data_IF_078676618161
#
_entry.id   IF_078676618161
#
_cell.length_a   1.000
_cell.length_b   1.000
_cell.length_c   1.000
_cell.angle_alpha   90.00
_cell.angle_beta   90.00
_cell.angle_gamma   90.00
#
_symmetry.space_group_name_H-M   'P 1'
#
loop_
_entity.id
_entity.type
_entity.pdbx_description
1 polymer ?
#
# COMPACT_ATOMS: atom_id res chain seq x y z
N UNK A 1 6.88 -1.92 -1.61
CA UNK A 1 5.96 -1.88 -0.23
C UNK A 1 4.90 -1.23 -0.71
N UNK A 2 3.60 -1.34 -0.06
CA UNK A 2 2.61 -1.88 -0.04
C UNK A 2 1.98 -0.41 0.36
N UNK A 3 2.85 0.27 1.33
CA UNK A 3 2.22 1.52 1.86
C UNK A 3 3.44 3.01 1.94
N UNK A 4 2.77 3.31 1.83
CA UNK A 4 3.74 4.91 2.24
C UNK A 4 4.45 5.06 3.61
N UNK A 5 6.06 5.00 3.43
CA UNK A 5 6.93 4.57 4.31
C UNK A 5 6.25 5.84 5.65
N UNK A 6 6.03 6.68 5.26
CA UNK A 6 5.99 7.92 6.34
C UNK A 6 5.25 7.44 7.38
N UNK A 7 3.77 7.24 6.51
CA UNK A 7 2.64 6.77 7.67
C UNK A 7 3.17 5.37 8.89
N UNK A 8 4.07 4.80 8.56
CA UNK A 8 3.82 3.87 9.31
C UNK A 8 4.57 3.92 10.60
N UNK A 9 4.16 3.53 11.70
CA UNK A 9 4.76 4.23 12.88
C UNK A 9 5.71 2.99 13.52
N UNK A 10 4.74 1.69 13.29
CA UNK A 10 5.15 0.28 13.61
C UNK A 10 5.28 -0.81 12.78
N UNK A 11 5.94 -1.93 12.64
CA UNK A 11 5.63 -3.32 11.82
C UNK A 11 5.79 -3.89 13.48
N UNK A 12 5.22 -4.54 13.45
CA UNK A 12 4.79 -6.21 13.23
C UNK A 12 4.81 -7.25 12.96
N UNK A 13 5.70 -8.74 13.23
CA UNK A 13 5.41 -9.74 12.85
C UNK A 13 5.16 -10.81 13.83
N UNK A 14 4.12 -11.56 13.31
CA UNK A 14 3.51 -12.83 14.32
C UNK A 14 4.22 -13.89 13.27
N UNK A 15 4.57 -14.99 13.66
CA UNK A 15 5.02 -15.98 13.24
C UNK A 15 3.88 -16.89 13.77
N UNK A 16 3.68 -18.41 13.35
CA UNK A 16 2.90 -19.54 13.52
C UNK A 16 1.12 -19.22 14.98
N UNK A 17 1.05 -17.75 14.06
CA UNK A 17 -0.52 -17.89 14.90
C UNK A 17 -0.58 -16.80 14.81
N UNK A 18 -2.44 -16.39 14.22
CA UNK A 18 -2.51 -14.74 14.71
C UNK A 18 -3.34 -14.52 15.54
N UNK A 19 -3.74 -13.18 16.28
CA UNK A 19 -4.98 -13.33 17.01
C UNK A 19 -6.12 -13.44 16.92
N UNK A 20 -7.21 -13.68 17.63
CA UNK A 20 -8.78 -13.70 16.90
C UNK A 20 -9.27 -12.10 16.99
N UNK A 21 -8.08 -11.26 16.37
CA UNK A 21 -8.84 -10.65 15.93
C UNK A 21 -8.42 -9.77 14.66
N UNK A 22 -7.56 -10.69 14.23
CA UNK A 22 -7.07 -10.87 12.76
C UNK A 22 -8.11 -12.51 11.82
N UNK A 23 -8.79 -12.01 11.26
CA UNK A 23 -9.56 -13.13 10.44
C UNK A 23 -8.80 -13.50 8.92
N UNK A 24 -8.69 -14.80 8.90
CA UNK A 24 -8.13 -15.50 7.94
C UNK A 24 -6.90 -15.79 7.62
N UNK A 25 -5.95 -15.35 8.57
CA UNK A 25 -4.22 -15.13 9.08
C UNK A 25 -4.23 -17.02 9.19
N UNK A 26 -3.35 -18.20 8.20
CA UNK A 26 -3.20 -19.39 8.55
C UNK A 26 -1.89 -19.65 9.07
N UNK A 27 -1.00 -18.72 8.66
CA UNK A 27 0.89 -18.69 9.06
C UNK A 27 0.94 -17.68 10.03
N UNK A 28 0.98 -16.21 9.25
CA UNK A 28 1.69 -15.41 9.94
C UNK A 28 0.90 -13.94 9.64
N UNK A 29 1.02 -12.96 10.29
CA UNK A 29 0.31 -11.91 10.25
C UNK A 29 1.47 -10.56 10.53
N UNK A 30 1.42 -9.64 9.36
CA UNK A 30 2.62 -8.76 9.08
C UNK A 30 1.41 -7.75 9.72
N UNK A 31 1.47 -7.02 10.79
CA UNK A 31 0.51 -5.63 11.34
C UNK A 31 1.54 -4.34 10.98
N UNK A 32 0.58 -3.47 10.45
CA UNK A 32 1.24 -1.93 10.24
C UNK A 32 0.73 -1.44 10.60
N UNK A 33 0.98 -0.60 11.77
CA UNK A 33 0.39 0.58 12.14
C UNK A 33 1.03 2.14 12.30
N UNK A 34 0.02 2.71 11.84
CA UNK A 34 0.20 3.92 11.70
C UNK A 34 -0.31 5.15 13.05
N UNK A 35 0.17 6.55 13.30
CA UNK A 35 -0.08 6.91 14.20
C UNK A 35 -1.91 7.52 14.00
N UNK A 36 -2.01 7.05 15.43
CA UNK A 36 -3.48 7.15 16.42
C UNK A 36 -3.72 8.21 17.24
N UNK A 37 -2.57 8.80 17.18
CA UNK A 37 -2.65 10.09 18.51
C UNK A 37 -2.19 11.70 17.44
N UNK A 38 -3.36 12.63 18.18
CA UNK A 38 -3.28 13.90 17.75
C UNK A 38 -2.63 14.61 18.59
N UNK A 39 -1.97 15.21 17.11
CA UNK A 39 -0.62 15.79 17.54
C UNK A 39 -0.44 17.61 17.82
N UNK A 40 -1.77 18.13 17.31
CA UNK A 40 -2.59 19.46 16.86
C UNK A 40 -0.94 20.12 16.34
N UNK A 41 -0.35 19.54 15.28
CA UNK A 41 1.06 19.99 14.59
C UNK A 41 0.52 19.91 12.99
N UNK A 42 0.64 20.76 12.35
CA UNK A 42 0.95 20.52 11.00
C UNK A 42 2.07 19.94 10.98
N UNK A 43 2.58 18.96 10.22
CA UNK A 43 3.55 18.03 9.54
C UNK A 43 3.52 17.87 8.20
N UNK A 44 3.82 17.08 7.28
CA UNK A 44 3.73 16.89 6.29
C UNK A 44 5.18 16.90 5.34
N UNK A 45 5.62 15.90 4.57
CA UNK A 45 6.44 15.69 3.76
C UNK A 45 6.47 14.86 2.27
N UNK A 46 7.47 15.30 1.61
CA UNK A 46 7.67 14.29 0.42
C UNK A 46 8.60 13.64 0.01
N UNK A 47 8.57 12.90 -1.07
CA UNK A 47 9.57 11.64 -1.08
C UNK A 47 9.90 11.29 -2.37
N UNK A 48 11.14 11.10 -2.96
CA UNK A 48 11.16 10.73 -4.61
C UNK A 48 12.81 10.08 -4.61
N UNK A 49 12.15 8.74 -5.01
CA UNK A 49 13.29 7.45 -5.16
C UNK A 49 12.89 7.65 -6.77
N UNK A 50 13.81 6.90 -7.57
CA UNK A 50 14.31 5.80 -8.53
C UNK A 50 13.09 5.54 -9.38
N UNK A 51 11.77 5.17 -8.79
CA UNK A 51 10.52 4.42 -9.23
C UNK A 51 9.22 5.13 -8.74
N UNK A 52 9.52 5.97 -7.71
CA UNK A 52 7.98 6.54 -7.12
C UNK A 52 8.51 7.76 -6.87
N UNK A 53 7.48 8.56 -6.51
CA UNK A 53 7.15 9.55 -5.70
C UNK A 53 5.96 9.54 -4.77
N UNK A 54 6.35 10.35 -3.78
CA UNK A 54 5.06 9.79 -2.55
C UNK A 54 5.08 11.49 -1.60
N UNK A 55 3.80 11.44 -1.33
CA UNK A 55 3.64 12.38 -0.42
C UNK A 55 2.66 12.31 0.94
N UNK A 56 2.97 13.12 2.03
CA UNK A 56 2.35 12.38 3.61
C UNK A 56 1.85 13.91 4.02
N UNK A 57 0.76 14.33 4.81
CA UNK A 57 0.46 15.59 4.81
C UNK A 57 -0.51 14.95 6.35
N UNK A 58 -0.10 15.79 7.66
CA UNK A 58 -1.35 15.69 8.92
C UNK A 58 -1.91 17.25 8.97
N UNK A 59 -2.95 17.00 8.89
CA UNK A 59 -3.76 18.70 9.06
C UNK A 59 -4.32 18.11 10.46
N UNK A 60 -3.87 19.31 11.22
CA UNK A 60 -4.56 19.52 12.40
C UNK A 60 -5.99 20.60 11.73
N UNK A 61 -7.28 20.27 11.87
CA UNK A 61 -8.45 20.87 11.57
C UNK A 61 -8.84 21.62 13.07
N UNK A 62 -8.93 21.30 13.81
CA UNK A 62 -9.17 21.20 15.26
C UNK A 62 -8.07 20.94 16.61
N UNK A 63 -8.49 21.24 17.63
CA UNK A 63 -7.52 20.55 18.91
C UNK A 63 -8.02 18.98 19.13
N UNK A 64 -9.36 18.51 18.64
CA UNK A 64 -9.52 17.17 18.75
C UNK A 64 -9.86 16.42 17.28
N UNK A 65 -9.84 17.36 16.50
CA UNK A 65 -9.53 16.64 14.87
C UNK A 65 -8.46 16.81 14.05
N UNK A 66 -8.12 15.64 13.46
CA UNK A 66 -6.37 15.57 12.56
C UNK A 66 -7.43 14.67 12.04
N UNK A 67 -6.46 15.01 10.24
CA UNK A 67 -6.75 14.48 9.21
C UNK A 67 -5.05 13.91 8.57
N UNK A 68 -5.02 12.73 8.35
CA UNK A 68 -4.05 12.47 7.84
C UNK A 68 -3.93 11.92 5.58
N UNK A 69 -3.40 12.36 5.34
CA UNK A 69 -3.41 12.35 3.27
C UNK A 69 -2.14 12.14 3.54
N UNK A 70 -1.78 10.56 2.49
CA UNK A 70 -0.77 10.45 1.68
C UNK A 70 -1.47 9.95 0.17
N UNK A 71 -0.82 10.07 -0.78
CA UNK A 71 -0.36 9.59 -1.72
C UNK A 71 0.71 8.95 -2.29
N UNK A 72 0.85 8.24 -3.32
CA UNK A 72 1.96 7.55 -3.96
C UNK A 72 1.90 7.16 -5.42
N UNK A 73 2.70 7.35 -6.43
CA UNK A 73 2.62 6.97 -7.84
C UNK A 73 4.20 6.62 -8.07
N UNK A 74 4.32 5.72 -9.16
CA UNK A 74 5.09 5.28 -9.52
C UNK A 74 5.21 6.30 -11.15
N UNK A 75 6.70 6.13 -11.11
CA UNK A 75 6.65 6.86 -12.74
C UNK A 75 6.94 6.25 -13.56
N UNK A 76 7.21 4.63 -13.96
CA UNK A 76 7.64 4.07 -13.82
C UNK A 76 7.00 3.96 -16.17
N UNK A 77 5.82 3.95 -15.68
CA UNK A 77 5.17 4.11 -17.28
C UNK A 77 6.07 5.72 -18.12
N UNK A 78 6.59 6.53 -17.49
CA UNK A 78 7.13 7.50 -17.85
C UNK A 78 8.29 7.23 -18.41
N UNK A 79 8.90 7.45 -17.54
CA UNK A 79 10.73 6.97 -17.35
C UNK A 79 11.32 5.55 -16.94
N UNK A 80 12.05 5.05 -18.11
CA UNK A 80 12.50 3.42 -18.01
C UNK A 80 13.89 4.45 -17.01
N UNK A 81 13.64 3.80 -15.77
CA UNK A 81 15.16 3.70 -14.98
C UNK A 81 15.67 2.22 -15.60
N UNK A 82 17.37 2.42 -15.18
CA UNK A 82 17.87 1.30 -15.41
C UNK A 82 17.74 0.16 -13.89
N UNK A 83 17.33 0.88 -12.75
CA UNK A 83 16.68 -0.07 -11.74
C UNK A 83 15.57 -0.16 -11.76
N UNK A 84 14.56 0.43 -12.67
CA UNK A 84 13.03 -0.60 -13.00
C UNK A 84 13.39 -2.50 -13.58
N UNK A 85 14.42 -1.83 -14.94
CA UNK A 85 14.59 -2.90 -15.78
C UNK A 85 15.12 -3.98 -15.13
N UNK A 86 16.32 -3.82 -14.37
CA UNK A 86 17.01 -4.95 -13.26
C UNK A 86 15.70 -5.29 -12.55
N UNK A 87 15.16 -4.52 -12.08
CA UNK A 87 14.06 -5.38 -10.71
C UNK A 87 13.10 -6.13 -11.92
N UNK A 88 12.45 -5.46 -12.88
CA UNK A 88 11.58 -6.60 -13.88
C UNK A 88 12.31 -7.81 -14.32
N UNK A 89 13.31 -7.48 -14.83
CA UNK A 89 14.40 -8.78 -15.68
C UNK A 89 14.10 -9.68 -14.63
N UNK A 90 14.61 -9.56 -13.38
CA UNK A 90 14.89 -10.49 -12.14
C UNK A 90 13.19 -11.32 -11.32
N UNK A 91 12.29 -10.38 -11.53
CA UNK A 91 10.66 -11.20 -11.32
C UNK A 91 10.11 -11.73 -12.51
N UNK A 92 11.08 -11.97 -13.45
CA UNK A 92 10.66 -12.50 -14.70
C UNK A 92 11.38 -13.59 -14.96
N UNK A 93 12.92 -13.64 -14.66
CA UNK A 93 13.56 -14.64 -15.46
C UNK A 93 13.41 -16.03 -14.61
N UNK A 94 12.99 -16.11 -13.95
CA UNK A 94 11.93 -17.67 -12.69
C UNK A 94 10.73 -18.03 -13.49
N UNK A 95 10.11 -17.11 -14.40
CA UNK A 95 9.12 -17.38 -15.01
C UNK A 95 9.06 -17.94 -16.32
N UNK A 96 10.64 -17.67 -16.70
CA UNK A 96 10.58 -18.22 -18.23
C UNK A 96 11.07 -19.68 -18.48
N UNK A 97 9.98 -20.31 -18.88
CA UNK A 97 10.25 -21.67 -19.21
C UNK A 97 10.78 -21.71 -20.40
N UNK A 98 11.88 -22.10 -20.65
CA UNK A 98 13.38 -22.05 -21.38
C UNK A 98 13.08 -22.32 -22.58
N UNK A 99 12.23 -21.30 -23.12
CA UNK A 99 12.03 -21.15 -24.67
C UNK A 99 13.08 -20.36 -25.39
N UNK A 100 14.81 -20.83 -26.07
CA UNK A 100 15.50 -20.21 -26.45
C UNK A 100 15.15 -19.50 -27.33
N UNK A 101 14.00 -18.83 -28.31
CA UNK A 101 12.98 -17.90 -28.77
C UNK A 101 12.30 -16.73 -28.84
N UNK A 102 12.63 -16.25 -27.17
CA UNK A 102 11.71 -15.12 -27.14
C UNK A 102 13.32 -14.14 -27.43
N UNK A 103 12.75 -13.01 -28.65
CA UNK A 103 14.05 -12.49 -29.03
C UNK A 103 13.32 -10.72 -28.21
N UNK A 104 12.08 -10.37 -27.79
CA UNK A 104 11.42 -8.73 -27.24
C UNK A 104 10.64 -9.34 -26.46
N UNK A 105 10.74 -8.27 -25.17
CA UNK A 105 9.74 -8.21 -24.19
C UNK A 105 9.63 -6.89 -24.06
N UNK A 106 7.78 -6.19 -24.29
CA UNK A 106 8.09 -4.78 -23.21
C UNK A 106 7.13 -4.98 -22.38
N UNK A 107 7.67 -4.11 -21.42
CA UNK A 107 6.66 -4.18 -20.28
C UNK A 107 6.70 -2.78 -19.52
N UNK A 108 5.15 -2.49 -19.31
CA UNK A 108 4.43 -0.99 -18.56
C UNK A 108 4.43 -1.49 -17.08
N UNK A 109 5.13 -0.75 -15.87
CA UNK A 109 4.18 -1.36 -14.87
C UNK A 109 4.15 0.15 -14.20
N UNK A 110 2.73 0.56 -13.76
CA UNK A 110 2.76 1.98 -13.10
C UNK A 110 1.98 1.00 -11.67
N UNK A 111 2.08 1.66 -10.42
CA UNK A 111 0.97 1.75 -9.29
C UNK A 111 0.92 3.16 -8.64
N UNK A 112 0.03 3.35 -8.00
CA UNK A 112 -0.42 4.35 -7.20
C UNK A 112 -1.10 3.88 -6.03
N UNK A 113 -1.25 4.60 -4.76
CA UNK A 113 -1.55 4.35 -3.54
C UNK A 113 -2.12 5.43 -3.38
N UNK A 114 -3.32 5.84 -2.42
CA UNK A 114 -3.99 6.64 -1.83
C UNK A 114 -4.12 6.24 -0.41
N UNK A 115 -4.18 6.68 0.85
CA UNK A 115 -4.66 6.46 1.89
C UNK A 115 -5.55 8.12 2.66
N UNK A 116 -6.28 8.04 3.55
CA UNK A 116 -6.59 9.28 4.25
C UNK A 116 -7.04 8.66 5.27
N UNK A 117 -6.86 9.21 6.72
CA UNK A 117 -7.30 8.86 8.10
C UNK A 117 -8.01 9.97 8.93
N UNK A 118 -9.01 10.28 9.32
CA UNK A 118 -9.65 10.79 10.46
C UNK A 118 -9.20 10.43 11.91
N UNK A 119 -8.83 11.03 12.52
CA UNK A 119 -8.43 11.25 14.16
C UNK A 119 -9.14 12.14 14.82
N UNK A 120 -10.14 11.71 15.27
CA UNK A 120 -11.54 12.60 16.43
C UNK A 120 -11.46 12.33 17.44
N UNK A 121 -11.22 12.34 18.59
CA UNK A 121 -11.36 12.58 20.15
C UNK A 121 -12.40 13.27 20.39
N UNK A 122 -13.68 13.05 21.23
CA UNK A 122 -14.88 13.42 21.49
C UNK A 122 -14.54 13.66 23.76
N UNK A 123 -14.16 14.77 23.85
CA UNK A 123 -13.97 15.36 24.98
C UNK A 123 -12.71 13.90 25.55
N UNK A 124 -12.12 13.32 26.58
CA UNK A 124 -11.26 12.51 27.02
C UNK A 124 -11.56 11.00 27.00
N UNK A 125 -12.85 10.95 27.20
CA UNK A 125 -13.50 9.52 27.22
C UNK A 125 -13.94 8.44 25.91
N UNK A 126 -13.68 9.84 24.54
CA UNK A 126 -14.58 8.74 23.37
C UNK A 126 -13.19 8.94 22.26
N UNK A 127 -12.89 8.22 20.85
CA UNK A 127 -12.14 8.27 20.33
C UNK A 127 -12.41 7.66 19.02
N UNK A 128 -12.37 7.96 17.82
CA UNK A 128 -13.25 7.84 16.58
C UNK A 128 -12.11 7.71 15.46
N UNK A 129 -11.77 6.67 15.13
CA UNK A 129 -10.35 6.80 13.99
C UNK A 129 -11.57 5.80 12.71
N UNK A 130 -11.39 7.07 11.64
CA UNK A 130 -11.83 6.30 10.73
C UNK A 130 -9.99 6.21 9.26
N UNK A 131 -10.29 4.74 8.36
CA UNK A 131 -8.89 4.81 7.67
C UNK A 131 -9.74 4.60 6.32
N UNK A 132 -9.15 4.49 5.48
CA UNK A 132 -9.19 4.37 4.07
C UNK A 132 -7.74 4.46 2.93
N UNK A 133 -7.93 3.40 2.42
CA UNK A 133 -6.92 3.05 1.58
C UNK A 133 -7.34 2.68 -0.09
N UNK A 134 -6.53 2.81 -0.95
CA UNK A 134 -6.57 2.59 -2.33
C UNK A 134 -5.53 2.19 -2.85
N UNK A 135 -4.63 1.03 -3.05
CA UNK A 135 -3.76 0.68 -4.21
C UNK A 135 -4.61 0.19 -5.39
N UNK A 136 -3.47 0.70 -6.33
CA UNK A 136 -4.06 0.44 -7.99
C UNK A 136 -2.57 -0.26 -8.37
N UNK A 137 -2.47 -1.50 -9.15
CA UNK A 137 -1.35 -1.64 -9.94
C UNK A 137 -1.99 -1.86 -11.46
N UNK A 138 -1.03 -1.60 -11.84
CA UNK A 138 -1.05 -1.87 -13.94
C UNK A 138 0.00 -2.48 -14.20
N UNK A 139 0.29 -3.39 -15.05
CA UNK A 139 1.15 -4.28 -15.66
C UNK A 139 0.71 -4.70 -16.73
N UNK A 140 1.30 -4.02 -17.93
CA UNK A 140 1.00 -4.58 -19.35
C UNK A 140 2.49 -5.49 -19.75
N UNK A 141 2.26 -6.43 -20.35
CA UNK A 141 3.43 -6.99 -20.61
C UNK A 141 2.92 -7.38 -22.23
N UNK A 142 4.23 -7.05 -23.10
CA UNK A 142 4.02 -7.79 -24.69
C UNK A 142 5.48 -8.62 -24.46
N UNK A 143 4.94 -9.90 -24.78
CA UNK A 143 6.14 -10.67 -25.40
C UNK A 143 6.27 -11.02 -26.75
N UNK A 144 7.39 -10.65 -26.98
CA UNK A 144 7.41 -11.02 -28.88
C UNK A 144 8.60 -12.55 -29.13
N UNK A 145 7.98 -13.77 -29.67
CA UNK A 145 8.77 -14.66 -29.87
C UNK A 145 8.71 -14.99 -31.36
N UNK A 146 9.77 -15.69 -31.73
CA UNK A 146 9.73 -16.14 -33.24
C UNK A 146 9.60 -18.55 -33.22
N UNK A 147 8.20 -18.44 -33.50
CA UNK A 147 7.81 -20.06 -33.80
C UNK A 147 7.59 -20.64 -35.29
N UNK A 148 8.82 -21.43 -35.84
CA UNK A 148 8.53 -21.76 -36.91
C UNK A 148 8.90 -20.74 -37.87
N UNK A 149 9.40 -19.63 -38.16
CA UNK A 149 9.53 -18.56 -38.91
C UNK A 149 8.31 -17.31 -38.72
N UNK A 150 7.41 -17.92 -38.02
CA UNK A 150 6.40 -16.84 -37.81
C UNK A 150 6.81 -16.31 -36.16
N UNK A 151 6.25 -15.21 -36.14
CA UNK A 151 6.53 -13.85 -35.31
C UNK A 151 5.20 -14.01 -34.71
N UNK A 152 5.47 -14.10 -33.40
CA UNK A 152 3.87 -14.26 -32.71
C UNK A 152 4.20 -13.24 -31.25
N UNK A 153 2.97 -12.39 -31.12
CA UNK A 153 3.54 -11.31 -30.32
C UNK A 153 2.24 -11.89 -29.61
N UNK A 154 2.16 -11.81 -27.92
CA UNK A 154 1.22 -12.13 -26.92
C UNK A 154 1.43 -10.88 -25.88
N UNK A 155 -0.31 -10.38 -25.48
CA UNK A 155 0.12 -9.19 -25.00
C UNK A 155 -0.61 -9.95 -23.46
N UNK A 156 -0.42 -9.05 -22.31
CA UNK A 156 -0.82 -10.03 -20.73
C UNK A 156 -0.98 -8.46 -20.21
N UNK A 157 -2.45 -8.56 -19.62
CA UNK A 157 -2.57 -7.23 -18.83
C UNK A 157 -3.32 -7.81 -17.49
N UNK A 158 -2.32 -7.34 -16.53
CA UNK A 158 -2.47 -7.43 -15.15
C UNK A 158 -3.10 -6.25 -14.59
N UNK A 159 -4.42 -6.23 -14.15
CA UNK A 159 -4.97 -5.12 -13.83
C UNK A 159 -5.22 -5.41 -11.78
N UNK A 160 -4.57 -4.57 -11.03
CA UNK A 160 -5.27 -5.09 -9.53
C UNK A 160 -5.48 -3.94 -8.65
N UNK A 161 -6.66 -3.82 -8.29
CA UNK A 161 -7.18 -2.46 -7.13
C UNK A 161 -7.68 -3.25 -5.92
N UNK A 162 -6.64 -2.81 -4.80
CA UNK A 162 -7.44 -3.00 -3.36
C UNK A 162 -7.86 -2.03 -2.90
N UNK A 163 -9.06 -2.26 -2.24
CA UNK A 163 -9.54 -1.02 -1.13
C UNK A 163 -9.76 -1.88 0.05
N UNK A 164 -9.34 -0.64 0.74
CA UNK A 164 -9.45 -0.99 2.49
C UNK A 164 -10.08 -0.14 3.06
N UNK A 165 -11.26 -0.07 3.97
CA UNK A 165 -11.66 0.97 4.76
C UNK A 165 -11.80 0.46 6.30
N UNK A 166 -11.59 1.13 7.19
CA UNK A 166 -11.87 0.94 8.84
C UNK A 166 -12.56 2.06 9.42
N UNK A 167 -13.43 1.65 10.56
CA UNK A 167 -13.96 2.58 11.16
C UNK A 167 -13.66 1.68 13.06
N UNK A 168 -13.19 2.75 13.79
CA UNK A 168 -13.13 2.11 15.39
C UNK A 168 -13.55 3.07 16.13
N UNK A 169 -14.16 2.69 17.10
CA UNK A 169 -14.90 3.88 18.24
C UNK A 169 -14.32 3.35 19.72
N UNK A 170 -13.71 3.95 20.61
CA UNK A 170 -12.95 3.18 21.24
C UNK A 170 -13.57 4.54 22.47
N UNK A 171 -13.94 3.67 23.54
CA UNK A 171 -14.93 4.26 24.64
C UNK A 171 -14.63 4.23 26.19
N UNK A 172 -13.58 5.00 27.00
CA UNK A 172 -13.21 4.93 28.13
C UNK A 172 -14.37 5.34 29.17
N UNK A 173 -14.57 4.68 29.57
CA UNK A 173 -16.32 4.66 31.29
C UNK A 173 -16.19 5.11 32.25
N UNK A 174 -14.81 4.21 32.41
CA UNK A 174 -14.13 4.64 33.64
C UNK A 174 -12.68 3.79 33.95
N UNK A 175 -12.20 3.86 34.60
CA UNK A 175 -10.58 3.19 35.05
C UNK A 175 -10.75 2.00 35.06
N UNK A 176 -12.34 0.93 35.11
CA UNK A 176 -11.62 -0.69 34.95
C UNK A 176 -12.57 -0.55 33.56
N UNK A 177 -13.44 0.13 33.22
CA UNK A 177 -14.08 -0.53 31.93
C UNK A 177 -14.28 0.94 30.35
N UNK A 178 -13.42 -0.22 29.42
CA UNK A 178 -13.35 0.18 28.31
C UNK A 178 -13.91 -0.55 27.24
N UNK A 179 -14.41 0.28 26.02
CA UNK A 179 -15.08 -0.32 24.82
C UNK A 179 -14.52 -0.16 24.29
N UNK A 180 -14.31 -1.15 23.25
CA UNK A 180 -13.67 -0.54 21.56
C UNK A 180 -14.92 -1.52 20.80
N UNK A 181 -14.96 -0.93 19.82
CA UNK A 181 -15.87 -1.46 18.52
C UNK A 181 -15.09 -1.07 16.97
N UNK A 182 -14.64 -2.38 16.43
CA UNK A 182 -13.80 -1.88 15.65
C UNK A 182 -15.04 -2.72 13.84
N UNK A 183 -14.68 -2.16 12.80
CA UNK A 183 -15.39 -2.38 11.18
C UNK A 183 -14.59 -2.51 10.65
N UNK A 184 -14.02 -3.33 9.39
CA UNK A 184 -13.46 -2.97 8.57
C UNK A 184 -13.82 -4.77 7.26
#
# INVERSE_FOLDING_TARGET
SAYNPYLTKKISVTKNGTSSAFSDGVSSTINMETSNRITNKFSGGAGFNLLSADVFLQVPIKENLELHISGRRSFTDFVNTPTYNNYFSRSFQDNSVSSNNIKNYESEFYFYDYSFKVLYDIGYKHSIRANFIQIKNNLDYLETYTSNNTTIEENSILKQENLGSSLSWNANWNYKFSTNLSAF
#
